data_IF_266262881517
#
_entry.id   IF_266262881517
#
_cell.length_a   1.000
_cell.length_b   1.000
_cell.length_c   1.000
_cell.angle_alpha   90.00
_cell.angle_beta   90.00
_cell.angle_gamma   90.00
#
_symmetry.space_group_name_H-M   'P 1'
#
loop_
_entity.id
_entity.type
_entity.pdbx_description
1 polymer ?
#
# COMPACT_ATOMS: atom_id res chain seq x y z
N UNK A 1 -2.55 39.38 -14.52
CA UNK A 1 -2.46 38.47 -14.64
C UNK A 1 -2.81 37.31 -13.91
N UNK A 2 -4.04 36.37 -13.64
CA UNK A 2 -4.26 35.61 -12.73
C UNK A 2 -3.80 34.11 -13.84
N UNK A 3 -2.76 33.76 -12.87
CA UNK A 3 -2.37 32.26 -13.00
C UNK A 3 -3.89 31.41 -12.60
N UNK A 4 -4.24 31.25 -13.35
CA UNK A 4 -5.03 29.57 -13.68
C UNK A 4 -4.63 28.30 -13.03
N UNK A 5 -5.00 28.00 -12.10
CA UNK A 5 -4.48 26.96 -11.53
C UNK A 5 -4.89 25.85 -12.58
N UNK A 6 -3.87 25.58 -13.27
CA UNK A 6 -3.94 24.21 -14.12
C UNK A 6 -4.64 22.95 -13.61
N UNK A 7 -5.67 22.88 -14.42
CA UNK A 7 -6.89 21.83 -14.01
C UNK A 7 -5.93 20.38 -13.76
N UNK A 8 -5.46 20.04 -13.30
CA UNK A 8 -4.48 18.65 -13.13
C UNK A 8 -5.98 17.66 -13.12
N UNK A 9 -5.95 17.03 -14.56
CA UNK A 9 -7.13 16.43 -14.32
C UNK A 9 -7.11 15.09 -13.61
N UNK A 10 -8.26 14.60 -13.23
CA UNK A 10 -8.68 13.82 -12.26
C UNK A 10 -7.13 12.26 -12.74
N UNK A 11 -6.45 12.29 -11.67
CA UNK A 11 -5.58 11.32 -11.69
C UNK A 11 -5.89 9.82 -11.93
N UNK A 12 -5.68 9.18 -12.82
CA UNK A 12 -6.13 7.20 -13.14
C UNK A 12 -6.22 6.84 -11.61
N UNK A 13 -6.56 5.73 -11.86
CA UNK A 13 -6.43 4.69 -10.48
C UNK A 13 -5.42 4.31 -10.25
N UNK A 14 -4.92 3.54 -11.55
CA UNK A 14 -3.28 3.07 -11.23
C UNK A 14 -2.41 3.84 -11.04
N UNK A 15 -2.90 5.09 -10.99
CA UNK A 15 -1.43 5.67 -10.42
C UNK A 15 -1.87 6.22 -9.16
N UNK A 16 -3.01 5.68 -8.12
CA UNK A 16 -3.59 5.76 -6.37
C UNK A 16 -2.97 4.79 -6.17
N UNK A 17 -2.73 3.56 -6.91
CA UNK A 17 -2.55 2.05 -6.50
C UNK A 17 -0.95 1.58 -6.20
N UNK A 18 -0.71 1.38 -5.35
CA UNK A 18 0.67 1.03 -4.56
C UNK A 18 0.35 -0.65 -3.93
N UNK A 19 1.54 -1.32 -5.02
CA UNK A 19 1.57 -2.86 -4.85
C UNK A 19 3.41 -3.41 -4.44
N UNK A 20 3.51 -4.45 -4.41
CA UNK A 20 4.56 -4.78 -3.67
C UNK A 20 4.11 -6.27 -3.36
N UNK A 21 5.69 -7.04 -3.39
CA UNK A 21 5.79 -8.37 -2.83
C UNK A 21 6.63 -8.53 -1.62
N UNK A 22 6.51 -9.38 -0.57
CA UNK A 22 7.69 -9.79 0.31
C UNK A 22 7.81 -11.14 0.51
N UNK A 23 9.43 -11.33 0.27
CA UNK A 23 10.11 -12.53 0.24
C UNK A 23 11.04 -12.64 1.59
N UNK A 24 10.72 -13.56 2.13
CA UNK A 24 11.33 -13.78 3.00
C UNK A 24 12.55 -15.23 2.98
N UNK A 25 13.52 -15.42 3.43
CA UNK A 25 14.34 -16.28 3.34
C UNK A 25 14.31 -16.91 5.28
N UNK A 26 13.56 -16.49 5.93
CA UNK A 26 13.48 -16.58 6.98
C UNK A 26 12.38 -17.82 7.24
N UNK A 27 13.19 -19.14 7.56
CA UNK A 27 11.72 -20.50 7.84
C UNK A 27 10.85 -20.04 8.28
N UNK A 28 10.66 -19.66 9.86
CA UNK A 28 9.45 -19.53 10.44
C UNK A 28 8.68 -18.71 9.78
N UNK A 29 9.15 -17.08 9.64
CA UNK A 29 8.46 -16.59 8.68
C UNK A 29 7.62 -17.26 7.49
N UNK A 30 8.39 -18.12 6.80
CA UNK A 30 7.91 -18.93 5.53
C UNK A 30 6.91 -19.74 6.05
N UNK A 31 6.68 -20.45 7.34
CA UNK A 31 5.56 -20.91 7.91
C UNK A 31 4.84 -20.46 8.78
N UNK A 32 4.70 -19.34 8.40
CA UNK A 32 3.28 -18.03 9.46
C UNK A 32 2.30 -18.82 8.67
N UNK A 33 1.48 -18.22 9.38
CA UNK A 33 -0.47 -18.67 9.02
C UNK A 33 -0.12 -17.78 7.54
N UNK A 34 -1.68 -17.27 6.99
CA UNK A 34 -2.17 -16.47 6.37
C UNK A 34 -2.67 -15.40 7.44
N UNK A 35 -3.55 -15.85 8.22
CA UNK A 35 -3.60 -14.71 9.45
C UNK A 35 -2.49 -13.60 9.62
N UNK A 36 -1.48 -14.75 10.33
CA UNK A 36 0.01 -14.29 10.99
C UNK A 36 0.41 -13.20 9.60
N UNK A 37 0.76 -13.61 8.59
CA UNK A 37 1.08 -12.73 7.41
C UNK A 37 -0.11 -11.24 7.63
N UNK A 38 -1.55 -11.79 7.43
CA UNK A 38 -2.62 -10.45 7.03
C UNK A 38 -1.86 -9.89 8.18
N UNK A 39 -1.62 -9.97 8.97
CA UNK A 39 -1.54 -9.01 10.76
C UNK A 39 -0.44 -8.36 10.45
N UNK A 40 0.81 -8.34 9.89
CA UNK A 40 1.94 -7.69 8.99
C UNK A 40 1.67 -6.99 8.25
N UNK A 41 1.01 -7.74 7.11
CA UNK A 41 0.52 -6.43 5.68
C UNK A 41 -0.39 -5.40 6.31
N UNK A 42 -1.21 -5.54 7.30
CA UNK A 42 -2.56 -4.43 7.69
C UNK A 42 -1.46 -3.47 8.70
N UNK A 43 -0.45 -3.84 9.24
CA UNK A 43 0.11 -2.97 9.99
C UNK A 43 1.29 -2.04 9.32
N UNK A 44 1.81 -2.73 8.29
CA UNK A 44 2.33 -2.25 6.88
C UNK A 44 1.16 -0.75 6.37
N UNK A 45 0.54 -1.02 5.86
CA UNK A 45 -0.79 -0.45 5.55
C UNK A 45 -1.12 0.82 6.51
N UNK A 46 -1.21 0.28 7.49
CA UNK A 46 -1.21 1.50 8.64
C UNK A 46 -0.21 2.60 8.72
N UNK A 47 0.73 2.29 8.78
CA UNK A 47 2.09 2.63 9.04
C UNK A 47 2.18 3.78 7.36
N UNK A 48 1.50 3.48 6.50
CA UNK A 48 1.91 4.03 4.83
C UNK A 48 0.83 4.96 5.08
N UNK A 49 -0.58 4.43 5.48
CA UNK A 49 -1.56 5.47 5.82
C UNK A 49 -0.95 6.54 6.85
N UNK A 50 -1.01 6.55 8.13
CA UNK A 50 -0.44 7.66 9.11
C UNK A 50 0.82 8.06 8.76
N UNK A 51 1.76 7.92 7.78
CA UNK A 51 3.09 8.58 7.74
C UNK A 51 3.18 9.77 6.61
N UNK A 52 3.93 10.34 6.07
CA UNK A 52 4.35 11.19 4.55
C UNK A 52 3.41 10.81 3.69
N UNK A 53 3.33 9.39 3.20
CA UNK A 53 2.68 8.66 2.27
C UNK A 53 1.12 8.58 2.48
N UNK A 54 0.36 9.28 3.21
CA UNK A 54 -0.72 9.17 3.87
C UNK A 54 -1.89 9.72 2.72
N UNK A 55 -1.41 11.41 2.76
CA UNK A 55 -2.29 12.12 1.90
C UNK A 55 -2.03 11.52 -0.25
N UNK A 56 -0.88 11.11 -0.08
CA UNK A 56 -1.02 10.48 -1.78
C UNK A 56 -1.48 9.48 -2.23
N UNK A 57 -2.47 8.72 -1.08
CA UNK A 57 -3.05 7.43 -1.60
C UNK A 57 -4.52 7.93 -1.23
N UNK A 58 -5.64 7.23 -2.09
CA UNK A 58 -7.14 7.55 -1.78
C UNK A 58 -8.19 6.67 -0.46
N UNK A 59 -6.89 5.42 -1.01
CA UNK A 59 -7.16 4.32 -0.15
C UNK A 59 -5.82 3.06 -0.06
N UNK A 60 -5.67 2.46 1.04
CA UNK A 60 -4.68 1.39 0.59
C UNK A 60 -5.27 0.24 1.59
N UNK A 61 -4.84 -1.35 0.64
CA UNK A 61 -5.26 -2.26 1.14
C UNK A 61 -4.42 -3.41 0.71
N UNK A 62 -4.41 -4.35 1.41
CA UNK A 62 -3.04 -6.07 1.62
C UNK A 62 -4.12 -7.32 0.88
N UNK A 63 -3.58 -7.26 0.48
CA UNK A 63 -3.78 -9.14 -0.06
C UNK A 63 -2.99 -9.93 0.28
N UNK A 64 -2.89 -10.80 1.03
CA UNK A 64 -2.03 -12.10 1.51
C UNK A 64 -2.39 -13.12 0.26
N UNK A 65 -1.65 -13.36 -0.83
CA UNK A 65 -1.88 -14.48 -1.83
C UNK A 65 -0.58 -15.35 -1.44
N UNK A 66 -1.10 -16.99 -1.58
CA UNK A 66 -0.04 -17.79 -1.44
C UNK A 66 -0.28 -18.45 -2.94
N UNK A 67 1.18 -19.65 -3.20
CA UNK A 67 0.71 -20.18 -4.28
C UNK A 67 -0.12 -21.13 -3.84
#
# INVERSE_FOLDING_TARGET
MCHKPMAIGAIPPRHLTLGGTISTANIIMANWSRTVWQSVVNRAVRMLASGELGSNFFSASAVVSGN
#
